data_IF_281091576524
#
_entry.id   IF_281091576524
#
_cell.length_a   1.000
_cell.length_b   1.000
_cell.length_c   1.000
_cell.angle_alpha   90.00
_cell.angle_beta   90.00
_cell.angle_gamma   90.00
#
_symmetry.space_group_name_H-M   'P 1'
#
loop_
_entity.id
_entity.type
_entity.pdbx_description
1 polymer ?
#
# COMPACT_ATOMS: atom_id res chain seq x y z
N UNK A 1 -44.65 -28.39 7.77
CA UNK A 1 -43.84 -27.30 8.20
C UNK A 1 -42.20 -27.82 8.63
N UNK A 2 -42.05 -28.42 9.73
CA UNK A 2 -40.94 -28.67 10.50
C UNK A 2 -39.48 -29.06 9.69
N UNK A 3 -40.05 -29.97 8.81
CA UNK A 3 -39.11 -30.11 7.59
C UNK A 3 -38.28 -29.51 6.84
N UNK A 4 -39.39 -28.47 6.28
CA UNK A 4 -38.68 -27.27 5.33
C UNK A 4 -38.28 -26.00 6.30
N UNK A 5 -38.48 -26.07 7.81
CA UNK A 5 -37.49 -24.97 8.60
C UNK A 5 -36.27 -25.33 8.66
N UNK A 6 -35.70 -26.66 9.00
CA UNK A 6 -34.84 -27.88 8.94
C UNK A 6 -33.70 -27.50 7.93
N UNK A 7 -34.22 -27.71 6.60
CA UNK A 7 -33.77 -27.30 5.70
C UNK A 7 -33.18 -25.95 4.96
N UNK A 8 -34.38 -24.98 5.57
CA UNK A 8 -33.86 -23.77 5.51
C UNK A 8 -32.78 -23.42 6.23
N UNK A 9 -32.08 -23.84 7.31
CA UNK A 9 -31.06 -23.55 8.44
C UNK A 9 -29.69 -24.07 7.92
N UNK A 10 -30.42 -25.24 7.26
CA UNK A 10 -28.54 -25.87 7.01
C UNK A 10 -28.06 -25.27 5.45
N UNK A 11 -28.87 -24.55 4.49
CA UNK A 11 -28.80 -23.78 3.17
C UNK A 11 -28.24 -22.55 3.75
N UNK A 12 -29.02 -21.83 4.87
CA UNK A 12 -27.92 -20.94 6.10
C UNK A 12 -26.90 -21.06 6.40
N UNK A 13 -26.69 -21.93 6.93
CA UNK A 13 -25.20 -22.33 7.55
C UNK A 13 -24.27 -22.87 6.33
N UNK A 14 -24.76 -23.33 5.36
CA UNK A 14 -23.97 -23.38 4.43
C UNK A 14 -23.43 -22.14 3.19
N UNK A 15 -24.41 -21.18 2.94
CA UNK A 15 -23.99 -19.77 2.73
C UNK A 15 -23.00 -18.80 3.42
N UNK A 16 -23.08 -19.41 5.03
CA UNK A 16 -22.40 -18.34 6.27
C UNK A 16 -20.68 -19.28 5.95
N UNK A 17 -20.84 -20.58 5.92
CA UNK A 17 -19.40 -20.91 5.46
C UNK A 17 -18.84 -20.81 4.15
N UNK A 18 -19.90 -20.22 2.99
CA UNK A 18 -19.07 -20.44 1.57
C UNK A 18 -18.59 -18.74 1.76
N UNK A 19 -19.10 -17.95 2.49
CA UNK A 19 -18.64 -16.40 2.41
C UNK A 19 -17.62 -16.23 2.92
N UNK A 20 -16.53 -16.54 2.08
CA UNK A 20 -15.04 -15.79 2.18
C UNK A 20 -14.89 -14.60 2.48
N UNK A 21 -14.36 -14.10 3.43
CA UNK A 21 -14.42 -12.70 4.07
C UNK A 21 -12.81 -12.09 3.26
N UNK A 22 -13.41 -11.59 2.63
CA UNK A 22 -12.35 -10.70 1.71
C UNK A 22 -11.46 -9.78 2.33
N UNK A 23 -10.32 -10.25 2.78
CA UNK A 23 -9.06 -9.87 3.43
C UNK A 23 -8.97 -8.23 3.13
N UNK A 24 -9.89 -7.47 2.77
CA UNK A 24 -9.49 -5.90 2.50
C UNK A 24 -9.58 -5.19 3.41
N UNK A 25 -9.01 -4.52 4.05
CA UNK A 25 -9.07 -3.21 4.57
C UNK A 25 -9.90 -1.58 4.10
N UNK A 26 -10.93 -1.16 4.28
CA UNK A 26 -11.23 -0.11 4.13
C UNK A 26 -11.06 1.23 5.59
N UNK A 27 -10.52 2.06 5.23
CA UNK A 27 -10.05 3.34 6.03
C UNK A 27 -10.71 4.48 6.02
N UNK A 28 -11.23 5.16 6.16
CA UNK A 28 -11.14 6.81 6.05
C UNK A 28 -9.62 7.71 6.95
N UNK A 29 -9.44 8.46 6.33
CA UNK A 29 -8.31 9.32 6.42
C UNK A 29 -8.51 11.07 6.05
N UNK A 30 -8.80 11.65 6.84
CA UNK A 30 -8.46 13.21 7.02
C UNK A 30 -7.39 13.58 6.45
N UNK A 31 -7.60 14.48 5.71
CA UNK A 31 -6.97 15.55 4.48
C UNK A 31 -5.34 16.31 5.58
N UNK A 32 -4.35 16.34 5.23
CA UNK A 32 -3.39 16.75 6.18
C UNK A 32 -3.01 15.50 7.13
N UNK A 33 -3.75 14.73 7.28
CA UNK A 33 -3.49 13.13 8.63
C UNK A 33 -2.46 12.40 7.58
N UNK A 34 -1.69 11.39 8.61
CA UNK A 34 -0.89 10.28 8.55
C UNK A 34 -1.45 8.90 8.65
N UNK A 35 -2.22 8.20 8.50
CA UNK A 35 -2.50 7.08 9.00
C UNK A 35 -1.55 5.69 8.51
N UNK A 36 -0.85 4.97 9.94
CA UNK A 36 -0.09 3.47 9.22
C UNK A 36 -0.64 2.19 9.89
N UNK A 37 -0.60 1.51 8.81
CA UNK A 37 -0.63 -0.03 8.94
C UNK A 37 0.35 -0.62 9.56
N UNK A 38 0.47 -1.68 10.27
CA UNK A 38 1.64 -2.42 10.74
C UNK A 38 1.37 -4.05 10.50
N UNK A 39 2.36 -4.81 9.42
CA UNK A 39 1.95 -6.27 9.89
C UNK A 39 3.59 -6.76 10.13
N UNK A 40 3.48 -7.76 10.56
CA UNK A 40 4.87 -9.08 11.27
C UNK A 40 5.37 -9.87 10.07
N UNK A 41 5.94 -9.12 9.32
CA UNK A 41 6.56 -10.19 8.34
C UNK A 41 7.73 -11.22 8.01
N UNK A 42 7.44 -12.36 7.75
CA UNK A 42 8.77 -13.32 7.80
C UNK A 42 9.64 -13.07 6.68
N UNK A 43 10.85 -13.35 7.13
CA UNK A 43 11.77 -13.54 5.77
C UNK A 43 11.57 -14.33 4.95
N UNK A 44 12.03 -13.70 3.96
CA UNK A 44 12.38 -14.57 2.34
C UNK A 44 10.22 -14.43 1.37
N UNK A 45 9.77 -14.32 2.82
CA UNK A 45 7.96 -14.34 2.36
C UNK A 45 7.74 -12.70 1.03
N UNK A 46 6.85 -13.38 0.31
CA UNK A 46 6.54 -12.41 -0.61
C UNK A 46 5.45 -11.25 0.00
N UNK A 47 5.09 -10.23 -0.23
CA UNK A 47 4.33 -9.61 -0.10
C UNK A 47 3.83 -8.78 -1.16
N UNK A 48 2.79 -8.35 -1.04
CA UNK A 48 1.62 -7.56 -2.11
C UNK A 48 0.84 -6.33 -1.66
N UNK A 49 1.10 -5.68 -1.97
CA UNK A 49 -0.22 -4.73 -1.36
C UNK A 49 -0.36 -3.87 -3.04
N UNK A 50 -2.32 -3.81 -2.58
CA UNK A 50 -2.66 -2.79 -3.48
C UNK A 50 -4.00 -1.58 -3.09
N UNK A 51 -3.52 -0.17 -3.19
CA UNK A 51 -3.99 0.61 -2.55
C UNK A 51 -4.98 1.41 -3.47
N UNK A 52 -6.31 1.77 -3.36
CA UNK A 52 -6.92 2.61 -3.89
C UNK A 52 -7.49 3.72 -3.60
N UNK A 53 -8.00 4.84 -3.39
CA UNK A 53 -8.77 6.09 -3.04
C UNK A 53 -10.07 5.64 -3.49
N UNK A 54 -10.97 5.49 -3.05
CA UNK A 54 -12.35 5.83 -3.63
C UNK A 54 -12.92 6.61 -3.79
N UNK A 55 -13.34 7.03 -5.23
CA UNK A 55 -14.45 7.94 -5.32
C UNK A 55 -15.73 7.44 -5.41
N UNK A 56 -16.28 8.28 -4.84
CA UNK A 56 -17.94 8.15 -4.50
C UNK A 56 -18.49 8.50 -5.91
N UNK A 57 -18.00 9.14 -6.55
CA UNK A 57 -19.04 9.77 -8.05
C UNK A 57 -17.64 9.36 -8.94
N UNK A 58 -18.28 8.23 -9.56
CA UNK A 58 -17.12 7.20 -10.38
C UNK A 58 -17.20 8.26 -11.84
N UNK A 59 -18.75 8.94 -12.07
CA UNK A 59 -18.39 9.67 -13.51
C UNK A 59 -17.92 10.86 -13.80
N UNK A 60 -17.11 11.16 -12.59
CA UNK A 60 -16.27 12.55 -12.26
C UNK A 60 -15.02 12.31 -11.94
N UNK A 61 -14.01 12.86 -12.45
CA UNK A 61 -12.98 12.61 -12.28
C UNK A 61 -12.75 13.31 -10.72
N UNK A 62 -12.02 11.95 -9.50
CA UNK A 62 -11.74 12.75 -8.62
C UNK A 62 -10.46 14.20 -8.42
N UNK A 63 -11.11 15.13 -7.48
CA UNK A 63 -10.37 16.21 -7.31
C UNK A 63 -8.98 16.45 -6.87
N UNK A 64 -8.18 17.23 -7.45
CA UNK A 64 -7.05 16.53 -6.95
C UNK A 64 -6.75 17.02 -5.30
N UNK A 65 -7.54 17.17 -4.24
CA UNK A 65 -7.77 16.86 -2.83
C UNK A 65 -7.81 15.58 -2.22
N UNK A 66 -7.92 14.51 -3.14
CA UNK A 66 -7.85 13.24 -2.98
C UNK A 66 -6.91 12.31 -3.65
N UNK A 67 -5.84 12.88 -4.08
CA UNK A 67 -4.62 11.96 -3.94
C UNK A 67 -3.93 12.23 -2.81
N UNK A 68 -3.07 10.81 -2.44
CA UNK A 68 -2.44 10.03 -1.40
C UNK A 68 -0.88 10.43 -1.55
N UNK A 69 0.17 10.21 -0.46
CA UNK A 69 1.02 9.48 -0.46
C UNK A 69 1.39 8.38 0.36
N UNK A 70 1.86 7.25 -0.45
CA UNK A 70 2.53 6.12 0.44
C UNK A 70 3.72 5.87 0.76
N UNK A 71 4.16 4.88 2.11
CA UNK A 71 5.25 4.80 1.89
C UNK A 71 5.43 3.39 2.66
N UNK A 72 6.06 2.47 2.52
CA UNK A 72 6.44 1.35 3.15
C UNK A 72 7.08 0.78 3.12
N UNK A 73 7.91 0.84 4.94
CA UNK A 73 9.10 0.77 5.44
C UNK A 73 8.86 -0.55 5.88
N UNK A 74 10.62 -1.34 5.93
CA UNK A 74 10.70 -2.09 7.16
C UNK A 74 10.91 -1.44 9.05
N UNK A 75 11.11 -2.04 9.64
CA UNK A 75 11.72 -1.46 11.04
C UNK A 75 12.95 -1.38 11.41
N UNK A 76 13.65 -1.81 10.02
CA UNK A 76 15.24 -1.08 9.86
C UNK A 76 15.21 -0.09 9.37
N UNK A 77 14.45 0.70 8.95
CA UNK A 77 14.58 1.78 7.96
C UNK A 77 14.70 1.41 6.44
N UNK A 78 14.39 0.34 6.17
CA UNK A 78 14.59 0.11 4.60
C UNK A 78 13.36 0.39 4.15
N UNK A 79 13.44 1.15 3.07
CA UNK A 79 11.91 1.50 2.01
C UNK A 79 11.72 0.78 1.01
N UNK A 80 10.42 0.06 1.05
CA UNK A 80 10.31 -0.94 -0.32
C UNK A 80 9.14 -0.25 -0.76
N UNK A 81 8.13 0.44 -0.89
CA UNK A 81 7.87 1.25 -1.80
C UNK A 81 7.48 2.77 -1.24
N UNK A 82 7.58 3.45 -2.58
CA UNK A 82 6.97 4.93 -1.71
C UNK A 82 6.25 5.78 -3.25
N UNK A 83 5.42 6.00 -3.39
CA UNK A 83 4.42 6.77 -4.03
C UNK A 83 4.35 8.28 -3.33
N UNK A 84 3.97 9.76 -4.34
CA UNK A 84 3.49 10.65 -3.89
C UNK A 84 2.18 11.18 -4.93
N UNK A 85 1.20 12.02 -4.45
CA UNK A 85 0.16 12.40 -5.18
C UNK A 85 -0.57 11.81 -5.65
N UNK A 86 -0.69 10.61 -5.62
CA UNK A 86 -1.40 9.14 -6.37
C UNK A 86 -3.01 8.98 -5.74
N UNK A 87 -3.70 8.52 -6.61
CA UNK A 87 -4.97 7.97 -6.61
C UNK A 87 -4.65 6.43 -6.32
N UNK A 88 -3.94 5.69 -6.73
CA UNK A 88 -4.12 3.94 -6.61
C UNK A 88 -2.21 3.83 -6.81
N UNK A 89 -2.47 2.79 -6.44
CA UNK A 89 -0.93 2.33 -6.75
C UNK A 89 -1.13 0.45 -6.11
N UNK A 90 0.39 -0.02 -6.38
CA UNK A 90 0.39 -1.43 -5.94
C UNK A 90 2.04 -1.39 -5.56
N UNK A 91 2.55 -1.90 -4.76
CA UNK A 91 4.02 -2.83 -4.56
C UNK A 91 4.14 -4.16 -4.59
N UNK A 92 5.20 -4.90 -4.80
CA UNK A 92 5.85 -6.32 -4.05
C UNK A 92 7.13 -5.66 -3.55
N UNK A 93 6.97 -7.10 -2.76
CA UNK A 93 8.79 -7.15 -2.13
C UNK A 93 8.44 -8.40 -1.95
N UNK A 94 9.78 -8.58 -1.71
CA UNK A 94 10.45 -9.86 -0.94
C UNK A 94 10.73 -9.68 0.32
N UNK A 95 10.12 -9.85 1.80
CA UNK A 95 11.12 -9.45 2.77
C UNK A 95 12.32 -10.26 2.83
N UNK A 96 13.28 -9.09 2.90
CA UNK A 96 14.72 -9.53 3.48
C UNK A 96 14.81 -10.10 5.01
N UNK A 97 14.08 -9.37 5.45
CA UNK A 97 14.23 -9.41 6.99
C UNK A 97 12.98 -9.97 7.71
N UNK A 98 12.81 -10.42 9.02
CA UNK A 98 11.81 -10.91 9.68
C UNK A 98 11.19 -9.69 11.12
N UNK A 99 10.12 -9.13 10.63
CA UNK A 99 9.84 -8.42 11.54
C UNK A 99 8.69 -7.26 11.24
N UNK A 100 8.44 -6.32 11.62
CA UNK A 100 7.24 -5.45 11.31
C UNK A 100 7.42 -4.91 10.27
N UNK A 101 6.68 -4.34 9.41
CA UNK A 101 6.93 -3.25 8.26
C UNK A 101 5.38 -2.55 8.12
N UNK A 102 5.43 -1.20 7.71
CA UNK A 102 4.88 -0.28 7.71
C UNK A 102 4.25 0.19 6.85
N UNK A 103 3.08 0.13 6.42
CA UNK A 103 2.35 1.04 5.12
C UNK A 103 1.75 2.12 5.21
N UNK A 104 2.51 3.38 5.43
CA UNK A 104 1.84 4.54 5.83
C UNK A 104 1.29 5.24 4.40
N UNK A 105 0.28 5.91 4.85
CA UNK A 105 -0.75 6.94 4.17
C UNK A 105 -0.72 8.15 4.85
N UNK A 106 -0.71 9.19 3.75
CA UNK A 106 -0.49 10.38 3.81
C UNK A 106 -1.04 11.22 3.14
N UNK A 107 -2.73 12.09 3.53
CA UNK A 107 -3.04 12.48 2.47
C UNK A 107 -2.74 13.82 2.41
N UNK A 108 -3.21 14.41 0.89
CA UNK A 108 -2.57 15.87 0.86
C UNK A 108 -3.27 16.90 1.73
N UNK A 109 -2.84 18.22 2.51
CA UNK A 109 -3.52 19.07 3.07
C UNK A 109 -4.47 19.53 2.01
N UNK A 110 -5.77 19.93 2.97
CA UNK A 110 -7.19 20.47 1.94
C UNK A 110 -7.94 21.45 2.62
N UNK A 111 -7.97 22.66 2.99
CA UNK A 111 -9.09 23.66 3.57
C UNK A 111 -10.28 24.07 2.57
N UNK A 112 -11.37 23.31 2.82
CA UNK A 112 -12.34 22.79 4.01
C UNK A 112 -11.69 21.42 4.05
N UNK A 113 -11.52 20.98 5.30
CA UNK A 113 -11.02 19.31 5.31
C UNK A 113 -12.09 18.90 4.59
N UNK A 114 -11.45 17.72 4.29
CA UNK A 114 -12.03 16.50 3.20
C UNK A 114 -11.64 15.08 3.43
N UNK A 115 -12.76 13.87 4.00
CA UNK A 115 -12.15 12.91 4.47
C UNK A 115 -12.04 11.91 3.10
N UNK A 116 -11.10 11.14 2.92
CA UNK A 116 -10.42 10.28 2.06
C UNK A 116 -11.56 8.90 2.28
N UNK A 117 -11.49 8.35 1.94
CA UNK A 117 -11.84 6.68 2.24
C UNK A 117 -10.88 6.01 1.09
N UNK A 118 -9.73 4.96 1.57
CA UNK A 118 -9.13 4.28 0.99
C UNK A 118 -8.98 2.77 1.16
N UNK A 119 -9.25 2.19 -0.09
CA UNK A 119 -9.13 0.71 0.38
C UNK A 119 -7.70 -0.06 -0.21
N UNK A 120 -7.47 -0.83 0.73
CA UNK A 120 -6.49 -1.57 1.44
C UNK A 120 -5.97 -2.61 1.10
N UNK A 121 -5.69 -3.76 0.25
CA UNK A 121 -5.67 -5.20 0.23
C UNK A 121 -3.70 -5.58 0.52
N UNK A 122 -3.48 -6.17 1.73
CA UNK A 122 -2.34 -6.19 2.09
C UNK A 122 -2.14 -8.12 2.03
N UNK A 123 -1.12 -8.18 1.42
CA UNK A 123 -1.02 -9.87 1.41
C UNK A 123 0.45 -9.95 1.61
N UNK A 124 0.30 -11.55 2.61
CA UNK A 124 2.33 -11.78 2.74
C UNK A 124 2.14 -13.22 2.29
N UNK A 125 3.29 -13.83 1.81
CA UNK A 125 3.58 -15.38 1.98
C UNK A 125 2.36 -16.47 0.98
N UNK A 126 1.84 -17.07 1.28
CA UNK A 126 0.64 -18.08 0.72
C UNK A 126 -0.15 -17.00 0.07
N UNK A 127 -0.58 -15.75 0.71
CA UNK A 127 -1.81 -14.89 0.21
C UNK A 127 -1.56 -14.15 -1.10
N UNK A 128 -0.23 -14.19 -1.41
CA UNK A 128 0.46 -13.00 -1.90
C UNK A 128 0.60 -13.90 -3.14
N UNK A 129 0.36 -14.97 -3.13
CA UNK A 129 0.95 -16.00 -4.80
C UNK A 129 -0.37 -15.76 -5.88
N UNK A 130 -1.64 -15.33 -5.76
CA UNK A 130 -2.69 -14.92 -6.56
C UNK A 130 -2.41 -13.44 -7.14
N UNK A 131 -1.45 -12.68 -6.72
CA UNK A 131 -0.82 -12.01 -7.90
C UNK A 131 0.79 -11.36 -8.48
N UNK A 132 1.64 -13.01 -8.48
CA UNK A 132 2.33 -12.74 -9.12
C UNK A 132 2.81 -12.15 -10.17
N UNK A 133 2.13 -11.84 -11.37
CA UNK A 133 2.69 -10.60 -12.21
C UNK A 133 2.95 -9.13 -11.81
N UNK A 134 1.84 -9.12 -10.43
CA UNK A 134 2.32 -7.39 -10.07
C UNK A 134 3.50 -7.16 -10.40
N UNK A 135 4.21 -8.46 -8.67
CA UNK A 135 5.94 -8.30 -8.39
C UNK A 135 6.59 -7.92 -9.08
N UNK A 136 6.69 -8.67 -10.30
CA UNK A 136 7.85 -8.46 -11.53
C UNK A 136 7.78 -6.80 -11.86
N UNK A 137 6.73 -6.20 -11.62
CA UNK A 137 6.70 -5.09 -12.19
C UNK A 137 7.21 -3.67 -10.91
N UNK A 138 6.32 -3.86 -10.01
CA UNK A 138 6.43 -3.31 -8.78
C UNK A 138 8.44 -3.45 -8.10
N UNK A 139 9.14 -4.49 -8.28
CA UNK A 139 10.29 -4.73 -7.59
C UNK A 139 11.35 -3.56 -8.72
N UNK A 140 11.08 -3.67 -9.96
CA UNK A 140 11.49 -3.06 -10.90
C UNK A 140 12.03 -1.54 -10.78
N UNK A 141 10.92 -1.12 -10.43
CA UNK A 141 10.10 0.38 -9.84
C UNK A 141 10.93 0.93 -8.46
N UNK A 142 10.85 0.02 -7.58
CA UNK A 142 11.61 -0.11 -6.08
C UNK A 142 12.94 0.42 -6.48
N UNK A 143 13.89 -0.81 -6.98
CA UNK A 143 15.23 -0.34 -7.16
C UNK A 143 15.71 0.51 -8.25
N UNK A 144 15.02 0.78 -9.44
CA UNK A 144 14.83 2.56 -10.49
C UNK A 144 14.96 3.62 -9.28
N UNK A 145 14.33 3.63 -8.43
CA UNK A 145 13.69 4.68 -7.32
C UNK A 145 15.41 4.89 -6.19
N UNK A 146 15.74 3.43 -5.81
CA UNK A 146 17.09 3.34 -4.99
C UNK A 146 18.43 3.90 -5.97
N UNK A 147 18.64 3.62 -7.40
CA UNK A 147 19.38 3.88 -8.14
C UNK A 147 19.31 5.44 -8.15
N UNK A 148 18.09 5.87 -8.87
CA UNK A 148 18.18 7.54 -8.71
C UNK A 148 18.67 8.12 -7.19
N UNK A 149 18.10 7.68 -6.24
CA UNK A 149 18.59 8.44 -5.09
C UNK A 149 20.21 8.08 -4.78
N UNK A 150 20.74 6.57 -5.27
CA UNK A 150 22.33 6.84 -5.07
C UNK A 150 22.76 7.78 -6.07
N UNK A 151 22.67 8.01 -7.33
CA UNK A 151 23.02 9.02 -8.56
C UNK A 151 22.92 10.35 -7.61
N UNK A 152 21.66 10.88 -7.15
CA UNK A 152 21.75 12.12 -6.90
C UNK A 152 22.60 12.57 -5.42
N UNK A 153 22.82 11.61 -4.72
CA UNK A 153 23.78 11.51 -3.35
C UNK A 153 24.97 11.38 -4.00
N UNK A 154 25.18 10.85 -4.93
CA UNK A 154 26.99 11.23 -5.95
C UNK A 154 27.12 12.64 -6.86
N UNK A 155 25.85 12.84 -7.42
CA UNK A 155 25.57 14.34 -7.65
C UNK A 155 25.98 15.40 -6.52
N UNK A 156 25.40 15.74 -5.49
CA UNK A 156 25.12 16.18 -4.85
C UNK A 156 27.30 16.61 -3.51
N UNK A 157 27.49 15.30 -3.76
CA UNK A 157 28.73 15.42 -2.97
C UNK A 157 29.96 15.64 -4.10
N UNK A 158 29.87 15.65 -5.41
CA UNK A 158 30.37 16.24 -6.87
C UNK A 158 30.37 17.59 -6.86
N UNK A 159 29.12 18.07 -6.76
CA UNK A 159 29.25 19.43 -6.33
C UNK A 159 29.74 19.79 -5.22
N UNK A 160 29.84 19.41 -4.20
CA UNK A 160 30.07 19.80 -2.94
C UNK A 160 31.59 20.17 -3.05
N UNK A 161 32.67 18.85 -3.69
CA UNK A 161 33.86 18.49 -3.77
C UNK A 161 34.87 19.63 -5.13
N UNK A 162 33.53 19.94 -6.04
CA UNK A 162 33.95 20.76 -6.58
C UNK A 162 33.85 22.64 -6.52
N UNK A 163 32.68 22.48 -5.27
CA UNK A 163 32.81 23.86 -4.49
C UNK A 163 33.73 24.16 -3.04
N UNK A 164 34.59 22.89 -2.78
CA UNK A 164 35.61 23.37 -1.91
C UNK A 164 37.24 23.35 -3.00
N UNK A 165 37.29 23.00 -3.85
CA UNK A 165 38.55 22.85 -4.93
C UNK A 165 38.18 23.99 -5.67
N UNK A 166 37.87 24.89 -5.66
CA UNK A 166 37.45 26.43 -5.90
C UNK A 166 38.09 27.30 -4.73
N UNK A 167 38.03 27.20 -4.07
CA UNK A 167 38.08 28.10 -2.60
C UNK A 167 39.87 27.73 -2.18
#
# INVERSE_FOLDING_TARGET
MVLQSLNLCTILLFLAIASQVSQSLHFELHSGRTKCISEDIKSNSMTVGKYTVVNPNEAHPSPQSHKISIRVTSSYGNTYHHAEDVESGQFAFTAVEAGDYMACFTAVDHKPEVTLSIDFDWRTGVQSKSWSSVAKKSQVEVMEFDVKRLIETVNSIHEEMFYLRER
#
